data_IF_025083712114
#
_entry.id   IF_025083712114
#
_cell.length_a   1.000
_cell.length_b   1.000
_cell.length_c   1.000
_cell.angle_alpha   90.00
_cell.angle_beta   90.00
_cell.angle_gamma   90.00
#
_symmetry.space_group_name_H-M   'P 1'
#
loop_
_entity.id
_entity.type
_entity.pdbx_description
1 polymer ?
#
# COMPACT_ATOMS: atom_id res chain seq x y z
N UNK A 1 7.40 -34.64 12.45
CA UNK A 1 6.50 -33.57 11.92
C UNK A 1 7.19 -33.77 10.20
N UNK A 2 7.00 -33.87 9.18
CA UNK A 2 7.11 -33.23 8.24
C UNK A 2 7.21 -31.80 7.92
N UNK A 3 8.13 -30.85 7.54
CA UNK A 3 8.04 -29.86 7.84
C UNK A 3 6.60 -29.20 6.87
N UNK A 4 5.56 -28.52 7.12
CA UNK A 4 4.71 -28.06 6.06
C UNK A 4 5.05 -27.23 5.18
N UNK A 5 5.42 -27.74 3.88
CA UNK A 5 5.72 -26.89 3.18
C UNK A 5 5.28 -26.03 2.69
N UNK A 6 4.98 -24.27 2.89
CA UNK A 6 4.08 -23.34 2.60
C UNK A 6 4.80 -23.16 1.03
N UNK A 7 3.48 -22.28 0.48
CA UNK A 7 3.73 -21.67 -0.75
C UNK A 7 2.77 -20.36 -0.64
N UNK A 8 3.44 -19.20 -1.42
CA UNK A 8 3.10 -17.31 -1.66
C UNK A 8 1.91 -17.28 -2.45
N UNK A 9 0.86 -16.95 -2.73
CA UNK A 9 0.26 -16.34 -3.97
C UNK A 9 0.12 -15.37 -3.53
N UNK A 10 1.09 -13.83 -4.64
CA UNK A 10 0.17 -12.79 -4.61
C UNK A 10 -1.21 -12.71 -5.68
N UNK A 11 -2.26 -11.71 -5.44
CA UNK A 11 -3.36 -12.13 -5.90
C UNK A 11 -3.86 -10.33 -6.04
N UNK A 12 -4.56 -10.28 -6.79
CA UNK A 12 -5.39 -8.24 -6.94
C UNK A 12 -6.56 -8.52 -7.47
N UNK A 13 -6.96 -7.62 -7.03
CA UNK A 13 -8.16 -7.64 -6.76
C UNK A 13 -9.33 -6.36 -8.06
N UNK A 14 -9.94 -6.51 -8.87
CA UNK A 14 -10.48 -5.59 -9.96
C UNK A 14 -11.60 -4.74 -9.11
N UNK A 15 -11.85 -3.69 -9.87
CA UNK A 15 -13.19 -3.03 -9.78
C UNK A 15 -14.15 -3.99 -9.35
N UNK A 16 -14.51 -4.76 -9.94
CA UNK A 16 -15.82 -5.31 -9.89
C UNK A 16 -15.53 -6.73 -9.17
N UNK A 17 -14.67 -6.93 -7.89
CA UNK A 17 -14.01 -7.93 -6.68
C UNK A 17 -13.98 -9.12 -7.29
N UNK A 18 -13.05 -9.13 -8.70
CA UNK A 18 -12.81 -10.75 -8.74
C UNK A 18 -11.36 -11.10 -8.89
N UNK A 19 -10.75 -11.97 -8.10
CA UNK A 19 -9.33 -12.14 -7.99
C UNK A 19 -8.79 -12.55 -9.00
N UNK A 20 -7.53 -12.27 -9.25
CA UNK A 20 -6.83 -12.44 -10.00
C UNK A 20 -5.05 -12.91 -9.18
N UNK A 21 -4.88 -14.35 -9.29
CA UNK A 21 -3.60 -14.73 -8.58
C UNK A 21 -2.51 -14.72 -10.10
N UNK A 22 -1.36 -13.66 -9.85
CA UNK A 22 -0.22 -13.37 -10.06
C UNK A 22 0.77 -14.21 -10.23
N UNK A 23 0.75 -15.52 -9.32
CA UNK A 23 1.95 -16.37 -9.24
C UNK A 23 2.10 -17.40 -8.43
N UNK A 24 2.66 -18.09 -7.86
CA UNK A 24 2.65 -18.99 -6.95
C UNK A 24 4.38 -19.13 -6.44
N UNK A 25 4.73 -18.86 -5.59
CA UNK A 25 6.33 -18.14 -5.07
C UNK A 25 6.58 -19.43 -3.93
N UNK A 26 7.80 -19.97 -3.64
CA UNK A 26 8.35 -20.67 -2.12
C UNK A 26 8.54 -20.05 -0.96
N UNK A 27 8.89 -18.50 -1.55
CA UNK A 27 9.34 -17.71 -0.43
C UNK A 27 8.37 -16.27 -0.33
N UNK A 28 8.15 -16.10 0.93
CA UNK A 28 7.00 -15.05 0.67
C UNK A 28 8.06 -13.79 0.29
N UNK A 29 9.27 -13.35 0.51
CA UNK A 29 9.62 -12.12 -0.19
C UNK A 29 9.41 -11.78 -1.68
N UNK A 30 9.69 -13.08 -2.27
CA UNK A 30 9.35 -13.11 -3.62
C UNK A 30 8.05 -12.88 -4.19
N UNK A 31 7.05 -13.74 -3.69
CA UNK A 31 5.21 -13.12 -3.75
C UNK A 31 5.25 -11.44 -3.37
N UNK A 32 6.04 -10.80 -2.63
CA UNK A 32 5.82 -9.45 -2.17
C UNK A 32 6.55 -8.73 -3.38
N UNK A 33 7.42 -9.04 -3.92
CA UNK A 33 8.63 -8.56 -5.42
C UNK A 33 7.57 -8.65 -6.36
N UNK A 34 6.31 -9.80 -6.80
CA UNK A 34 5.76 -9.50 -7.37
C UNK A 34 4.85 -9.08 -7.33
N UNK A 35 4.12 -8.78 -6.42
CA UNK A 35 3.32 -7.49 -6.27
C UNK A 35 3.58 -6.66 -6.56
N UNK A 36 5.03 -5.69 -6.10
CA UNK A 36 5.75 -4.66 -6.38
C UNK A 36 6.27 -4.58 -7.68
N UNK A 37 6.38 -5.45 -8.32
CA UNK A 37 7.06 -5.34 -9.86
C UNK A 37 5.73 -5.08 -10.37
N UNK A 38 4.43 -5.62 -10.22
CA UNK A 38 3.07 -5.16 -10.77
C UNK A 38 2.52 -3.60 -10.28
N UNK A 39 2.65 -3.47 -9.14
CA UNK A 39 2.43 -2.29 -8.88
C UNK A 39 3.03 -0.83 -9.70
N UNK A 40 4.21 -1.37 -9.97
CA UNK A 40 4.85 -0.41 -11.04
C UNK A 40 4.14 0.64 -12.68
N UNK A 41 3.27 -1.02 -12.56
CA UNK A 41 2.49 -0.62 -13.64
C UNK A 41 1.06 -0.37 -13.17
N UNK A 42 0.42 -0.44 -12.24
CA UNK A 42 -1.20 -0.17 -11.67
C UNK A 42 -1.65 0.96 -12.54
N UNK A 43 -0.80 1.88 -13.03
CA UNK A 43 -1.88 3.31 -13.37
C UNK A 43 -2.55 3.03 -14.22
N UNK A 44 -1.82 1.99 -15.05
CA UNK A 44 -2.78 1.70 -16.20
C UNK A 44 -4.08 0.36 -16.11
N UNK A 45 -4.39 0.19 -14.45
CA UNK A 45 -5.05 -1.24 -14.43
C UNK A 45 -6.49 -1.37 -14.00
N UNK A 46 -6.96 -1.82 -14.06
CA UNK A 46 -8.41 -2.08 -13.35
C UNK A 46 -8.17 -2.14 -12.00
N UNK A 47 -7.24 -2.81 -11.51
CA UNK A 47 -6.72 -3.66 -10.44
C UNK A 47 -6.89 -1.95 -9.16
N UNK A 48 -7.62 -2.78 -7.76
CA UNK A 48 -7.81 -1.71 -6.78
C UNK A 48 -7.52 -2.23 -5.11
N UNK A 49 -7.43 -3.88 -5.09
CA UNK A 49 -6.88 -4.15 -4.02
C UNK A 49 -5.66 -5.00 -4.32
N UNK A 50 -4.25 -5.85 -3.32
CA UNK A 50 -3.93 -6.66 -3.51
C UNK A 50 -3.54 -7.24 -2.41
N UNK A 51 -3.15 -8.85 -2.18
CA UNK A 51 -2.62 -9.06 -1.24
C UNK A 51 -1.92 -10.61 -1.19
N UNK A 52 -1.28 -10.99 -0.61
CA UNK A 52 -0.43 -12.21 -0.01
C UNK A 52 -0.91 -13.05 0.27
N UNK A 53 -1.08 -14.12 0.02
CA UNK A 53 -1.72 -15.55 0.68
C UNK A 53 -0.68 -16.47 0.98
N UNK A 54 -0.97 -17.13 2.07
CA UNK A 54 0.30 -18.48 2.54
C UNK A 54 -1.01 -19.57 2.21
N UNK A 55 -0.15 -20.88 1.19
CA UNK A 55 -1.18 -21.72 1.18
C UNK A 55 -0.20 -22.96 2.29
N UNK A 56 -0.80 -23.75 2.66
CA UNK A 56 -0.14 -25.19 3.30
C UNK A 56 -0.53 -25.95 2.28
N UNK A 57 1.07 -26.47 1.95
CA UNK A 57 1.10 -27.71 0.75
C UNK A 57 0.54 -28.99 1.68
N UNK A 58 -0.07 -30.31 0.74
CA UNK A 58 -0.78 -30.90 1.27
C UNK A 58 -1.61 -30.99 2.17
N UNK A 59 -1.85 -29.96 3.06
CA UNK A 59 -3.37 -30.04 3.50
C UNK A 59 -4.59 -30.17 3.49
N UNK A 60 -5.24 -30.53 4.67
CA UNK A 60 -6.80 -31.43 4.29
C UNK A 60 -7.69 -30.99 5.24
N UNK A 61 -8.39 -29.51 5.18
CA UNK A 61 -9.13 -28.69 6.09
C UNK A 61 -9.78 -27.82 5.79
N UNK A 62 -9.95 -26.94 6.95
CA UNK A 62 -10.63 -25.77 6.57
C UNK A 62 -9.61 -24.68 6.61
N UNK A 63 -9.57 -23.45 6.34
CA UNK A 63 -8.98 -22.31 6.39
C UNK A 63 -7.78 -22.57 5.66
N UNK A 64 -7.67 -23.65 4.65
CA UNK A 64 -5.56 -23.90 3.88
C UNK A 64 -4.71 -22.72 3.97
N UNK A 65 -5.30 -21.31 4.17
CA UNK A 65 -4.93 -20.52 3.56
C UNK A 65 -4.84 -19.23 4.95
N UNK A 66 -3.68 -18.41 4.43
CA UNK A 66 -3.92 -17.03 5.49
C UNK A 66 -3.17 -15.86 4.49
N UNK A 67 -4.28 -15.11 4.54
CA UNK A 67 -3.67 -13.83 4.07
C UNK A 67 -2.93 -13.24 4.97
N UNK A 68 -1.13 -12.84 4.22
CA UNK A 68 -0.14 -12.20 5.52
C UNK A 68 -0.42 -10.35 5.24
N UNK A 69 -1.34 -10.02 3.99
CA UNK A 69 -1.28 -8.63 4.32
C UNK A 69 -2.08 -8.69 2.73
N UNK A 70 -2.90 -6.85 2.91
CA UNK A 70 -3.40 -6.78 1.54
C UNK A 70 -3.29 -4.95 1.56
N UNK A 71 -3.26 -4.31 0.22
CA UNK A 71 -2.91 -3.58 0.09
C UNK A 71 -3.81 -2.53 -1.39
N UNK A 72 -4.24 -1.33 -0.81
CA UNK A 72 -5.29 -0.52 -1.36
C UNK A 72 -4.24 0.02 -2.56
N UNK A 73 -5.23 0.36 -3.87
CA UNK A 73 -5.08 1.37 -4.57
C UNK A 73 -5.31 2.53 -3.70
N UNK A 74 -4.44 3.93 -3.69
CA UNK A 74 -4.49 4.79 -3.57
C UNK A 74 -3.72 5.94 -4.28
N UNK A 75 -4.38 7.21 -4.57
CA UNK A 75 -3.23 7.86 -5.13
C UNK A 75 -2.51 8.48 -3.98
N UNK A 76 -1.12 8.58 -4.23
CA UNK A 76 0.36 9.24 -3.57
C UNK A 76 -0.26 10.84 -3.57
N UNK A 77 -0.19 10.57 -1.70
CA UNK A 77 -0.27 12.29 -1.19
C UNK A 77 0.44 13.11 -1.84
N UNK A 78 1.90 13.19 -2.37
CA UNK A 78 2.69 14.09 -2.86
C UNK A 78 2.37 14.19 -4.43
N UNK A 79 2.78 12.75 -5.37
CA UNK A 79 2.89 12.30 -6.68
C UNK A 79 1.65 12.37 -7.60
N UNK A 80 0.07 12.42 -6.58
CA UNK A 80 -0.86 11.73 -7.29
C UNK A 80 -0.90 10.97 -8.03
N UNK A 81 -0.34 10.43 -8.44
CA UNK A 81 -0.21 9.40 -9.49
C UNK A 81 -0.74 7.69 -9.02
N UNK A 82 -1.64 7.38 -9.10
CA UNK A 82 -2.41 5.88 -8.47
C UNK A 82 -1.21 5.20 -8.03
N UNK A 83 -1.29 4.46 -6.70
CA UNK A 83 -0.33 3.42 -6.53
C UNK A 83 -0.92 2.51 -5.44
N UNK A 84 -0.61 1.11 -5.58
CA UNK A 84 -0.89 0.83 -3.98
C UNK A 84 -0.59 1.26 -3.03
N UNK A 85 -0.48 2.25 -2.47
CA UNK A 85 0.05 3.43 -1.42
C UNK A 85 0.02 2.50 -0.50
N UNK A 86 -0.93 2.41 0.08
CA UNK A 86 -1.64 1.99 1.69
C UNK A 86 -1.88 0.23 1.95
N UNK A 87 -0.93 0.21 2.97
CA UNK A 87 -1.30 -1.57 3.48
C UNK A 87 -2.23 -1.38 4.35
N UNK A 88 -2.96 -2.34 4.60
CA UNK A 88 -4.15 -2.19 5.23
C UNK A 88 -4.26 -3.45 6.41
N UNK A 89 -4.94 -3.20 7.83
CA UNK A 89 -4.98 -4.02 8.17
C UNK A 89 -5.86 -5.15 8.78
N UNK A 90 -6.07 -5.55 9.60
CA UNK A 90 -6.75 -6.95 9.81
C UNK A 90 -8.33 -6.02 9.84
N UNK A 91 -9.70 -6.42 9.14
CA UNK A 91 -10.81 -6.22 8.93
C UNK A 91 -11.21 -6.23 10.94
N UNK A 92 -11.71 -4.66 10.92
CA UNK A 92 -11.89 -4.31 12.31
C UNK A 92 -13.52 -4.67 12.95
N UNK A 93 -14.14 -4.57 13.84
CA UNK A 93 -15.66 -5.27 14.49
C UNK A 93 -16.57 -4.50 13.29
N UNK A 94 -16.05 -3.19 12.69
CA UNK A 94 -17.18 -2.65 11.48
C UNK A 94 -17.22 -3.11 10.25
N UNK A 95 -15.67 -4.31 9.84
CA UNK A 95 -16.11 -4.83 8.60
C UNK A 95 -14.99 -3.57 7.93
N UNK A 96 -14.28 -3.12 8.69
CA UNK A 96 -13.55 -2.31 8.03
C UNK A 96 -12.23 -2.38 8.13
N UNK A 97 -11.18 -2.28 6.74
CA UNK A 97 -9.44 -2.03 7.28
C UNK A 97 -9.08 -0.93 7.03
N UNK A 98 -8.06 -0.20 8.17
CA UNK A 98 -7.52 0.92 8.19
C UNK A 98 -5.90 0.61 7.34
N UNK A 99 -5.85 1.93 7.11
CA UNK A 99 -4.19 1.97 6.74
C UNK A 99 -3.13 1.87 7.77
N UNK A 100 -2.60 1.19 7.41
CA UNK A 100 -1.14 0.57 8.91
C UNK A 100 0.31 1.37 8.38
N UNK A 101 0.64 1.26 6.62
CA UNK A 101 1.66 2.10 6.19
C UNK A 101 1.14 2.98 4.62
N UNK A 102 2.15 3.50 4.04
CA UNK A 102 1.61 4.40 3.20
C UNK A 102 3.07 4.32 2.14
N UNK A 103 3.03 3.82 1.10
CA UNK A 103 4.29 4.05 0.34
C UNK A 103 4.01 3.66 -1.34
N UNK A 104 4.60 5.07 -1.87
CA UNK A 104 4.77 5.51 -3.03
C UNK A 104 6.17 4.22 -3.49
N UNK A 105 5.41 3.31 -4.48
CA UNK A 105 6.44 2.23 -5.07
C UNK A 105 7.26 2.88 -6.49
N UNK A 106 6.89 3.76 -6.42
CA UNK A 106 7.49 5.06 -8.22
C UNK A 106 9.05 5.30 -7.43
N UNK A 107 10.37 4.91 -7.41
CA UNK A 107 11.26 4.96 -7.32
C UNK A 107 11.62 7.36 -7.71
N UNK A 108 11.23 7.78 -8.22
CA UNK A 108 11.07 9.25 -8.08
C UNK A 108 10.26 10.02 -7.01
N UNK A 109 9.39 9.12 -6.46
CA UNK A 109 8.38 9.82 -5.76
C UNK A 109 9.20 9.35 -4.19
N UNK A 110 9.36 8.04 -3.85
CA UNK A 110 9.16 7.08 -2.74
C UNK A 110 9.01 7.95 -1.57
N UNK A 111 7.90 8.61 -1.52
CA UNK A 111 7.09 8.93 -0.31
C UNK A 111 6.77 7.86 0.51
N UNK A 112 6.53 8.34 1.71
CA UNK A 112 5.94 6.91 2.69
C UNK A 112 5.19 7.80 4.01
N UNK A 113 5.07 7.25 4.47
CA UNK A 113 4.49 6.87 5.98
C UNK A 113 4.28 5.40 6.99
N UNK A 114 5.00 5.41 7.71
CA UNK A 114 5.08 4.09 8.78
C UNK A 114 5.16 4.38 10.14
N UNK A 115 4.35 3.37 10.91
CA UNK A 115 4.99 3.20 12.16
C UNK A 115 5.66 3.68 13.36
N UNK A 116 6.33 4.44 14.42
CA UNK A 116 7.68 4.68 14.58
C UNK A 116 8.11 3.45 14.83
N UNK A 117 9.21 3.12 14.85
CA UNK A 117 10.17 1.75 15.29
C UNK A 117 10.74 1.81 16.82
N UNK A 118 10.06 2.97 17.28
CA UNK A 118 10.71 3.31 18.53
C UNK A 118 9.57 3.49 19.42
N UNK A 119 8.62 4.61 19.23
CA UNK A 119 7.62 4.85 19.93
C UNK A 119 6.45 4.24 18.88
N UNK A 120 5.75 3.74 19.53
CA UNK A 120 4.89 2.54 18.45
C UNK A 120 3.53 3.57 18.34
N UNK A 121 2.87 4.18 19.36
CA UNK A 121 2.13 5.15 19.34
C UNK A 121 2.21 6.27 18.21
N UNK A 122 3.35 6.56 17.53
CA UNK A 122 3.49 7.90 16.69
C UNK A 122 4.25 6.75 15.14
N UNK A 123 3.82 7.62 14.25
CA UNK A 123 4.09 7.63 13.14
C UNK A 123 5.18 8.92 12.84
N UNK A 124 6.01 7.97 11.36
CA UNK A 124 6.78 8.88 10.62
C UNK A 124 6.62 8.54 9.47
N UNK A 125 6.38 10.16 8.72
CA UNK A 125 6.02 10.32 7.34
C UNK A 125 7.84 11.21 6.68
N UNK A 126 7.91 11.05 5.25
CA UNK A 126 8.77 11.45 4.79
C UNK A 126 8.53 11.51 3.17
N UNK A 127 9.27 12.32 2.47
CA UNK A 127 9.49 12.16 0.89
C UNK A 127 10.83 12.42 0.94
N UNK A 128 11.86 11.65 0.46
CA UNK A 128 13.32 11.80 0.25
C UNK A 128 13.18 12.56 -1.31
N UNK A 129 12.89 12.91 -2.21
CA UNK A 129 13.57 13.59 -2.75
C UNK A 129 13.28 15.04 -2.69
N UNK A 130 12.75 15.72 -2.19
CA UNK A 130 12.66 16.75 -1.02
C UNK A 130 13.34 16.67 0.22
N UNK A 131 13.84 16.05 1.15
CA UNK A 131 14.57 16.08 1.96
C UNK A 131 13.97 16.16 3.18
N UNK A 132 12.51 15.48 3.00
CA UNK A 132 11.59 16.50 4.04
C UNK A 132 11.10 14.72 5.05
N UNK A 133 11.09 15.23 6.15
CA UNK A 133 10.60 13.90 6.75
C UNK A 133 10.47 14.90 8.54
N UNK A 134 8.78 14.15 8.74
CA UNK A 134 8.26 14.69 10.52
C UNK A 134 7.54 13.55 10.99
N UNK A 135 7.85 13.73 12.29
CA UNK A 135 7.01 12.78 12.93
C UNK A 135 5.53 13.01 13.59
N UNK A 136 4.55 12.46 13.74
CA UNK A 136 3.16 13.01 13.97
C UNK A 136 2.29 11.85 14.93
N UNK A 137 1.24 11.79 15.18
CA UNK A 137 0.30 11.28 16.15
C UNK A 137 -0.52 10.21 15.62
N UNK A 138 -0.37 9.93 14.17
CA UNK A 138 -1.41 9.33 13.29
C UNK A 138 -1.19 9.21 12.13
N UNK A 139 -1.31 8.06 11.47
CA UNK A 139 -1.28 8.09 9.77
C UNK A 139 -1.74 8.59 9.26
N UNK A 140 -3.17 9.23 9.35
CA UNK A 140 -3.92 10.40 8.48
C UNK A 140 -3.17 11.97 8.87
N UNK A 141 -2.58 12.24 10.26
CA UNK A 141 -1.77 13.57 10.42
C UNK A 141 -0.42 13.27 9.35
N UNK A 142 0.33 12.12 9.31
CA UNK A 142 1.03 11.87 8.50
C UNK A 142 0.81 12.15 7.14
N UNK A 143 -0.37 11.77 6.54
CA UNK A 143 -0.95 11.70 5.13
C UNK A 143 -1.44 13.82 4.86
N UNK A 144 -1.73 13.80 5.55
CA UNK A 144 -2.21 15.56 5.70
C UNK A 144 -0.51 16.35 5.40
N UNK A 145 0.10 15.54 6.40
CA UNK A 145 1.54 16.35 6.57
C UNK A 145 2.35 16.47 4.71
N UNK A 146 2.29 15.48 4.14
CA UNK A 146 2.62 15.19 2.93
C UNK A 146 1.59 15.92 2.08
N UNK A 147 0.39 15.97 1.76
CA UNK A 147 -0.02 16.97 1.40
C UNK A 147 -0.15 18.37 1.50
N UNK A 148 0.35 19.05 2.52
CA UNK A 148 0.69 20.42 3.21
C UNK A 148 2.17 20.78 2.21
N UNK A 149 3.19 19.45 2.48
CA UNK A 149 4.48 19.58 1.65
C UNK A 149 4.90 19.77 0.26
N UNK A 150 3.83 18.79 -0.39
CA UNK A 150 3.70 18.82 -1.98
C UNK A 150 2.97 20.27 -1.45
N UNK A 151 2.14 20.93 -0.89
CA UNK A 151 1.21 22.04 -1.92
C UNK A 151 2.35 23.31 -1.50
N UNK A 152 3.23 22.93 -0.54
CA UNK A 152 4.18 23.86 -0.12
C UNK A 152 5.55 24.27 -1.43
N UNK A 153 5.91 22.95 -1.90
CA UNK A 153 6.47 23.14 -3.24
C UNK A 153 6.09 23.25 -4.91
N UNK A 154 4.92 23.33 -4.53
CA UNK A 154 4.02 23.59 -5.72
C UNK A 154 3.87 24.90 -5.82
N UNK A 155 3.36 25.64 -4.51
CA UNK A 155 3.26 27.26 -4.52
C UNK A 155 4.47 27.82 -4.33
N UNK A 156 6.07 27.02 -4.11
CA UNK A 156 7.09 27.76 -5.01
C UNK A 156 7.62 27.24 -6.42
N UNK A 157 6.33 27.15 -6.67
CA UNK A 157 6.77 27.32 -8.50
C UNK A 157 7.25 25.85 -9.03
N UNK A 158 7.49 25.01 -7.94
CA UNK A 158 7.69 23.34 -8.95
C UNK A 158 6.55 22.70 -9.53
N UNK A 159 6.14 23.01 -10.72
CA UNK A 159 4.62 22.83 -11.41
C UNK A 159 5.11 21.45 -11.55
N UNK A 160 4.94 20.25 -11.31
CA UNK A 160 4.48 19.24 -12.11
C UNK A 160 2.65 19.01 -12.23
N UNK A 161 2.34 18.74 -13.43
CA UNK A 161 1.13 18.25 -14.11
C UNK A 161 0.15 16.89 -12.98
N UNK A 162 -0.86 17.56 -12.61
CA UNK A 162 -2.07 17.05 -11.90
C UNK A 162 -2.68 16.51 -12.62
N UNK A 163 -3.72 15.27 -12.30
CA UNK A 163 -4.06 14.19 -13.32
C UNK A 163 -5.58 14.12 -12.77
N UNK A 164 -5.92 14.20 -11.63
CA UNK A 164 -6.97 14.32 -10.61
C UNK A 164 -8.20 15.09 -10.61
N UNK A 165 -9.76 14.88 -11.06
CA UNK A 165 -11.06 15.31 -11.24
C UNK A 165 -11.23 15.52 -9.56
N UNK A 166 -12.22 16.49 -9.15
CA UNK A 166 -12.36 17.20 -8.33
C UNK A 166 -13.37 16.96 -7.08
N UNK A 167 -13.72 15.12 -7.83
CA UNK A 167 -14.63 14.23 -6.81
C UNK A 167 -13.78 13.77 -5.63
N UNK A 168 -13.08 13.23 -5.22
CA UNK A 168 -12.08 12.47 -4.68
C UNK A 168 -11.87 13.22 -3.86
N UNK A 169 -11.10 14.58 -3.84
CA UNK A 169 -11.45 15.52 -2.93
C UNK A 169 -12.01 15.90 -1.74
N UNK A 170 -13.42 15.85 -1.98
CA UNK A 170 -14.38 16.15 -0.80
C UNK A 170 -15.00 14.67 -0.33
N UNK A 171 -14.07 13.47 -0.52
CA UNK A 171 -14.41 12.75 0.79
C UNK A 171 -13.04 12.40 1.59
N UNK A 172 -12.35 13.52 1.97
CA UNK A 172 -11.68 13.51 2.87
C UNK A 172 -11.36 14.41 4.22
#
# INVERSE_FOLDING_TARGET
>A
MADLKQVFMPTVVDVDGNTTALGVTTKESDAWDVLRAFFARAENTEFIEAFVEAWEVDFIGEDPNTELGRMRRRPCPICERSSFWEELSEVNFKGVRNGICGRCHRPECSAWIEQNNVEGERWDCGWPAAQWTKRVESYNLGFRGLVEMRGAVTAAGRRRHSTMSKEIMDEL
#
